data_IF_385070047519
#
_entry.id   IF_385070047519
#
_cell.length_a   1.000
_cell.length_b   1.000
_cell.length_c   1.000
_cell.angle_alpha   90.00
_cell.angle_beta   90.00
_cell.angle_gamma   90.00
#
_symmetry.space_group_name_H-M   'P 1'
#
loop_
_entity.id
_entity.type
_entity.pdbx_description
1 polymer ?
#
# COMPACT_ATOMS: atom_id res chain seq x y z
N UNK A 1 -6.68 2.26 15.76
CA UNK A 1 -6.57 2.01 14.27
C UNK A 1 -5.01 2.85 14.41
N UNK A 2 -3.64 2.51 14.03
CA UNK A 2 -2.34 3.38 14.41
C UNK A 2 -2.32 3.74 13.04
N UNK A 3 -2.26 5.37 12.98
CA UNK A 3 -2.53 6.14 11.79
C UNK A 3 -0.88 5.77 10.54
N UNK A 4 0.19 5.83 12.00
CA UNK A 4 1.38 5.65 11.62
C UNK A 4 2.01 4.65 10.93
N UNK A 5 1.26 3.63 10.66
CA UNK A 5 1.20 2.03 10.34
C UNK A 5 0.94 1.99 8.84
N UNK A 6 -0.36 2.51 9.10
CA UNK A 6 -1.26 2.75 7.48
C UNK A 6 -0.49 3.85 6.38
N UNK A 7 0.21 5.27 7.01
CA UNK A 7 0.97 5.97 6.70
C UNK A 7 2.01 5.38 6.06
N UNK A 8 2.71 4.21 6.65
CA UNK A 8 3.91 3.79 5.95
C UNK A 8 4.10 2.85 4.80
N UNK A 9 2.65 2.01 5.18
CA UNK A 9 2.29 1.14 3.97
C UNK A 9 1.74 1.86 2.85
N UNK A 10 1.27 2.98 3.06
CA UNK A 10 0.42 3.77 1.86
C UNK A 10 1.65 4.29 1.15
N UNK A 11 2.82 4.75 2.02
CA UNK A 11 3.92 5.30 1.06
C UNK A 11 4.91 4.02 0.36
N UNK A 12 4.78 2.94 0.78
CA UNK A 12 5.62 2.23 0.60
C UNK A 12 4.69 1.95 -1.05
N UNK A 13 3.70 1.39 -0.95
CA UNK A 13 2.86 1.74 -2.02
C UNK A 13 2.77 2.51 -3.47
N UNK A 14 2.73 4.07 -2.96
CA UNK A 14 3.61 4.71 -3.65
C UNK A 14 4.55 4.73 -4.06
N UNK A 15 5.40 4.57 -3.58
CA UNK A 15 7.00 3.89 -4.14
C UNK A 15 6.66 3.18 -4.95
N UNK A 16 6.63 1.65 -5.28
CA UNK A 16 6.16 0.90 -5.63
C UNK A 16 5.45 1.28 -6.88
N UNK A 17 4.05 1.84 -7.28
CA UNK A 17 3.60 2.55 -8.04
C UNK A 17 4.28 3.52 -8.97
N UNK A 18 4.85 3.89 -8.14
CA UNK A 18 5.85 5.32 -8.89
C UNK A 18 7.07 4.71 -10.05
N UNK A 19 7.34 4.06 -9.19
CA UNK A 19 8.67 2.86 -9.71
C UNK A 19 8.64 2.43 -11.24
N UNK A 20 6.93 2.48 -11.21
CA UNK A 20 6.81 1.63 -13.14
C UNK A 20 6.11 2.88 -14.24
N UNK A 21 5.91 2.29 -15.49
CA UNK A 21 4.86 3.26 -16.16
C UNK A 21 3.34 2.96 -15.78
N UNK A 22 3.06 4.19 -15.38
CA UNK A 22 1.05 3.99 -15.10
C UNK A 22 0.65 4.79 -16.19
N UNK A 23 -0.38 3.90 -15.96
CA UNK A 23 -1.75 3.33 -14.75
C UNK A 23 -0.75 1.94 -14.72
N UNK A 24 -1.02 1.65 -13.11
CA UNK A 24 -0.46 -0.11 -13.25
C UNK A 24 -1.66 -0.71 -12.69
N UNK A 25 -1.46 -1.81 -12.72
CA UNK A 25 -2.46 -2.88 -12.33
C UNK A 25 -2.47 -3.32 -11.04
N UNK A 26 -3.49 -3.69 -9.93
CA UNK A 26 -3.28 -4.20 -8.07
C UNK A 26 -2.93 -5.26 -8.12
N UNK A 27 -3.49 -5.93 -8.78
CA UNK A 27 -2.93 -7.19 -8.97
C UNK A 27 -1.41 -7.72 -9.59
N UNK A 28 -0.70 -6.51 -10.00
CA UNK A 28 0.58 -6.54 -10.29
C UNK A 28 1.36 -5.99 -8.88
N UNK A 29 1.02 -5.05 -8.48
CA UNK A 29 1.69 -4.53 -7.36
C UNK A 29 1.81 -5.14 -5.68
N UNK A 30 3.06 -5.45 -5.93
CA UNK A 30 3.52 -6.44 -4.54
C UNK A 30 2.86 -6.19 -2.94
N UNK A 31 3.39 -4.89 -2.87
CA UNK A 31 3.13 -3.84 -1.80
C UNK A 31 1.54 -4.02 -1.47
N UNK A 32 0.84 -3.67 -2.71
CA UNK A 32 -0.63 -4.49 -2.18
C UNK A 32 -1.07 -5.45 -2.02
N UNK A 33 -0.85 -6.18 -2.57
CA UNK A 33 -0.61 -7.77 -2.07
C UNK A 33 -0.38 -7.66 -0.93
N UNK A 34 0.71 -7.82 -0.47
CA UNK A 34 1.40 -8.02 1.06
C UNK A 34 0.50 -7.33 1.85
N UNK A 35 -0.18 -6.64 1.49
CA UNK A 35 -1.45 -5.52 2.70
C UNK A 35 -2.52 -6.62 2.81
N UNK A 36 -2.93 -6.48 1.51
CA UNK A 36 -4.20 -7.23 1.34
C UNK A 36 -4.16 -9.10 1.67
N UNK A 37 -3.15 -9.36 1.56
CA UNK A 37 -2.69 -10.93 2.23
C UNK A 37 -2.35 -10.77 3.68
N UNK A 38 -1.93 -9.79 4.22
CA UNK A 38 -1.88 -10.13 5.66
C UNK A 38 -3.03 -9.18 6.72
N UNK A 39 -3.39 -8.14 6.07
CA UNK A 39 -4.30 -7.43 6.68
C UNK A 39 -5.64 -7.26 6.04
N UNK A 40 -6.02 -7.68 4.79
CA UNK A 40 -7.43 -8.11 4.91
C UNK A 40 -7.63 -7.23 3.26
N UNK A 41 -8.57 -7.09 2.79
CA UNK A 41 -9.08 -6.47 1.33
C UNK A 41 -9.36 -5.09 2.16
N UNK A 42 -10.42 -4.93 2.99
CA UNK A 42 -10.97 -3.83 3.89
C UNK A 42 -9.83 -2.90 3.86
N UNK A 43 -8.35 -3.60 5.07
CA UNK A 43 -7.64 -2.77 5.28
C UNK A 43 -6.71 -1.81 3.87
N UNK A 44 -6.61 -3.19 2.74
CA UNK A 44 -6.07 -2.51 1.75
C UNK A 44 -7.19 -1.51 1.04
N UNK A 45 -8.20 -1.62 0.90
CA UNK A 45 -9.07 -0.65 0.51
C UNK A 45 -9.11 1.00 1.51
N UNK A 46 -9.22 0.69 2.47
CA UNK A 46 -9.38 2.06 3.42
C UNK A 46 -7.51 2.87 3.09
N UNK A 47 -6.44 1.85 2.77
CA UNK A 47 -5.39 2.63 1.99
C UNK A 47 -5.57 3.33 0.58
N UNK A 48 -5.85 2.34 0.02
CA UNK A 48 -6.22 3.03 -1.40
C UNK A 48 -7.19 4.47 -1.37
N UNK A 49 -8.42 4.24 -0.37
CA UNK A 49 -9.46 5.47 -0.17
C UNK A 49 -8.38 6.32 0.52
N UNK A 50 -7.87 6.41 1.26
CA UNK A 50 -7.04 7.71 1.96
C UNK A 50 -6.15 8.36 1.08
N UNK A 51 -5.53 7.67 -0.09
CA UNK A 51 -4.64 7.97 -1.55
C UNK A 51 -4.94 9.21 -2.35
N UNK A 52 -6.36 8.28 -2.88
CA UNK A 52 -7.51 8.59 -3.60
C UNK A 52 -7.80 10.21 -3.48
N UNK A 53 -8.73 10.01 -1.76
CA UNK A 53 -9.16 11.32 -1.35
C UNK A 53 -7.88 11.94 -1.18
N UNK A 54 -6.66 11.60 -0.89
CA UNK A 54 -6.06 12.96 -0.85
C UNK A 54 -5.08 13.64 -2.07
N UNK A 55 -5.79 13.16 -3.09
CA UNK A 55 -5.46 13.64 -4.50
C UNK A 55 -4.05 12.88 -4.69
N UNK A 56 -3.27 11.53 -4.41
CA UNK A 56 -1.87 11.32 -4.41
C UNK A 56 -2.10 10.29 -5.36
N UNK A 57 -2.86 9.90 -5.70
CA UNK A 57 -2.92 8.29 -6.93
C UNK A 57 -4.85 8.93 -7.16
N UNK A 58 -4.73 8.06 -8.37
CA UNK A 58 -6.54 8.41 -9.23
C UNK A 58 -6.52 6.29 -9.46
N UNK A 59 -7.93 5.97 -9.13
CA UNK A 59 -8.19 4.33 -9.51
C UNK A 59 -8.98 4.61 -10.53
N UNK A 60 -8.84 3.84 -11.65
CA UNK A 60 -9.53 3.50 -12.67
C UNK A 60 -9.54 1.90 -12.96
N UNK A 61 -10.94 1.59 -12.32
CA UNK A 61 -11.11 -0.19 -12.22
C UNK A 61 -9.83 -1.00 -10.71
N UNK A 62 -9.13 -1.66 -11.84
CA UNK A 62 -8.06 -2.60 -10.97
C UNK A 62 -7.02 -2.18 -11.27
N UNK A 63 -6.40 -0.56 -12.03
CA UNK A 63 -5.51 0.14 -12.15
C UNK A 63 -5.58 1.66 -11.17
N UNK A 64 -3.97 1.29 -10.46
CA UNK A 64 -3.88 2.89 -10.53
C UNK A 64 -3.21 3.79 -10.74
N UNK A 65 -3.34 5.12 -11.11
CA UNK A 65 -2.22 6.27 -11.59
C UNK A 65 -1.82 7.28 -10.50
N UNK A 66 -0.61 7.00 -10.33
CA UNK A 66 -0.05 8.12 -9.19
C UNK A 66 0.28 9.58 -10.00
N UNK A 67 -0.59 10.30 -9.44
CA UNK A 67 -0.44 11.17 -9.51
C UNK A 67 0.65 12.71 -9.10
N UNK A 68 0.71 12.12 -7.86
CA UNK A 68 2.61 12.78 -7.38
C UNK A 68 3.19 11.38 -7.31
N UNK A 69 4.47 11.17 -8.47
CA UNK A 69 5.47 9.91 -8.11
C UNK A 69 6.61 9.83 -6.99
N UNK A 70 6.69 9.44 -6.20
CA UNK A 70 7.73 9.53 -5.03
C UNK A 70 9.06 8.74 -5.86
N UNK A 71 10.33 9.33 -5.68
CA UNK A 71 11.41 8.74 -6.25
C UNK A 71 11.74 8.20 -5.24
N UNK A 72 12.15 6.60 -6.04
CA UNK A 72 12.54 5.52 -5.06
C UNK A 72 13.33 4.95 -5.72
N UNK A 73 15.06 4.44 -4.80
CA UNK A 73 15.90 3.08 -5.86
C UNK A 73 15.81 1.86 -5.19
N UNK A 74 15.00 1.67 -4.46
CA UNK A 74 14.43 0.80 -3.47
C UNK A 74 14.01 -0.49 -4.71
N UNK A 75 14.32 -1.33 -4.51
CA UNK A 75 13.65 -2.67 -5.74
C UNK A 75 11.66 -2.68 -5.04
N UNK A 76 11.11 -3.25 -6.19
CA UNK A 76 9.89 -3.67 -6.28
C UNK A 76 10.01 -5.00 -4.66
N UNK A 77 11.02 -5.65 -4.88
CA UNK A 77 10.98 -6.93 -3.49
C UNK A 77 11.63 -6.55 -2.28
N UNK A 78 12.73 -5.50 -2.27
CA UNK A 78 12.70 -4.67 -1.23
C UNK A 78 11.62 -4.20 -0.75
N UNK A 79 10.36 -3.27 -1.27
CA UNK A 79 9.53 -2.27 -0.79
C UNK A 79 8.34 -3.35 -0.39
N UNK A 80 8.46 -5.00 -0.97
CA UNK A 80 7.23 -5.71 -0.57
C UNK A 80 7.63 -6.35 0.72
N UNK A 81 9.19 -6.69 1.00
CA UNK A 81 9.77 -6.61 2.28
C UNK A 81 9.42 -6.09 3.12
N UNK A 82 9.99 -4.39 3.39
CA UNK A 82 9.33 -3.80 4.03
C UNK A 82 8.20 -3.71 4.65
N UNK A 83 7.14 -3.56 3.65
CA UNK A 83 5.75 -3.81 4.27
C UNK A 83 5.49 -5.47 5.04
N UNK A 84 6.48 -6.12 4.80
CA UNK A 84 5.57 -7.18 5.26
C UNK A 84 6.68 -6.91 6.92
N UNK A 85 7.78 -6.31 7.07
CA UNK A 85 8.27 -6.11 8.29
C UNK A 85 7.31 -5.24 8.80
N UNK A 86 6.85 -4.19 8.51
CA UNK A 86 6.16 -3.32 9.18
C UNK A 86 4.30 -3.74 9.61
N UNK A 87 4.35 -4.83 8.90
CA UNK A 87 2.65 -5.83 9.38
C UNK A 87 3.30 -6.86 10.51
N UNK A 88 4.75 -7.59 10.85
CA UNK A 88 4.96 -8.48 11.60
C UNK A 88 5.30 -7.26 12.75
N UNK A 89 5.92 -6.46 12.53
CA UNK A 89 6.44 -5.48 13.38
C UNK A 89 5.35 -4.13 14.48
N UNK A 90 4.07 -4.88 13.79
CA UNK A 90 2.94 -4.22 14.18
C UNK A 90 2.49 -4.83 15.63
N UNK A 91 2.63 -3.49 16.89
CA UNK A 91 2.39 -4.15 17.91
C UNK A 91 0.37 -4.89 18.06
N UNK A 92 0.65 -5.83 18.66
CA UNK A 92 -0.82 -6.74 18.40
C UNK A 92 -2.17 -5.72 19.22
N UNK A 93 -2.65 -4.74 18.31
CA UNK A 93 -3.64 -4.73 19.12
C UNK A 93 -4.67 -5.71 17.90
N UNK A 94 -4.75 -6.67 18.01
CA UNK A 94 -6.00 -7.85 18.05
C UNK A 94 -7.44 -6.82 17.49
N UNK A 95 -8.02 -7.16 16.55
CA UNK A 95 -10.06 -6.93 17.17
C UNK A 95 -9.67 -7.92 18.17
N UNK A 96 -10.77 -7.70 18.83
CA UNK A 96 -11.50 -8.90 19.54
C UNK A 96 -12.08 -10.33 18.72
N UNK A 97 -11.44 -11.16 18.98
CA UNK A 97 -11.93 -12.29 18.99
C UNK A 97 -13.35 -13.05 19.29
N UNK A 98 -14.17 -12.67 18.08
CA UNK A 98 -15.51 -12.81 18.43
C UNK A 98 -16.25 -13.69 19.64
#
# INVERSE_FOLDING_TARGET
MQPQVSAKLALLLIKEASSRETPVKLRYCKVYRTIKHWLGKEYADYILDRLKSGGIIKIEGERIEVLKPVQSTESIDSLARSARSIIFNMPASLPPQT
#
